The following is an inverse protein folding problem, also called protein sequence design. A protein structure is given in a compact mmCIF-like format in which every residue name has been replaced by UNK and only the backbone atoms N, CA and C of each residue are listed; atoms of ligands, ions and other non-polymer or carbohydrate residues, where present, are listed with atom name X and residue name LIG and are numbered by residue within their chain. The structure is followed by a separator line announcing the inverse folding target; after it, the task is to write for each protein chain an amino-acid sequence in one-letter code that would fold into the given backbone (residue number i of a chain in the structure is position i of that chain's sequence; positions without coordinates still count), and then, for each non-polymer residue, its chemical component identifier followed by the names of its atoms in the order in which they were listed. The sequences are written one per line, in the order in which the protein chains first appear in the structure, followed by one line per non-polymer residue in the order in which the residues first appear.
data_IF_586040077044
#
_entry.id   IF_586040077044
#
_cell.length_a   1.000
_cell.length_b   1.000
_cell.length_c   1.000
_cell.angle_alpha   90.00
_cell.angle_beta   90.00
_cell.angle_gamma   90.00
#
_symmetry.space_group_name_H-M   'P 1'
#
loop_
_entity.id
_entity.type
_entity.pdbx_description
1 polymer ?
#
# COMPACT_ATOMS: atom_id res chain seq x y z
N UNK A 1 -8.64 -9.32 6.46
CA UNK A 1 -9.25 -8.98 7.99
C UNK A 1 -9.05 -9.77 8.82
N UNK A 2 -8.79 -11.06 9.01
CA UNK A 2 -8.84 -12.16 9.63
C UNK A 2 -7.17 -12.64 10.01
N UNK A 3 -6.21 -12.19 10.00
CA UNK A 3 -5.33 -13.08 9.22
C UNK A 3 -3.91 -12.61 10.45
N UNK A 4 -4.31 -11.41 10.52
CA UNK A 4 -3.29 -10.55 12.40
C UNK A 4 -4.11 -10.90 13.01
N UNK A 5 -3.02 -11.19 14.85
CA UNK A 5 -3.58 -12.11 15.90
C UNK A 5 -3.76 -13.72 15.90
N UNK A 6 -3.38 -13.82 15.03
CA UNK A 6 -2.68 -15.54 15.22
C UNK A 6 -3.97 -16.61 14.60
N UNK A 7 -5.24 -15.65 14.27
CA UNK A 7 -6.12 -15.95 12.94
C UNK A 7 -5.92 -16.95 11.95
N UNK A 8 -4.54 -16.97 11.56
CA UNK A 8 -4.35 -17.58 10.01
C UNK A 8 -4.38 -19.35 10.53
N UNK A 9 -3.71 -19.79 11.27
CA UNK A 9 -3.51 -20.74 12.17
C UNK A 9 -5.09 -21.34 12.11
N UNK A 10 -6.09 -20.84 12.77
CA UNK A 10 -7.32 -21.17 13.10
C UNK A 10 -8.09 -21.56 11.47
N UNK A 11 -7.87 -20.28 10.50
CA UNK A 11 -8.80 -20.52 9.68
C UNK A 11 -8.30 -21.82 8.62
N UNK A 12 -6.54 -21.75 8.82
CA UNK A 12 -6.33 -23.12 8.29
C UNK A 12 -6.89 -24.69 8.54
N UNK A 13 -6.82 -24.33 10.06
CA UNK A 13 -7.26 -25.72 10.94
C UNK A 13 -8.85 -26.09 10.24
N UNK A 14 -9.57 -24.62 10.55
CA UNK A 14 -11.13 -24.90 9.83
C UNK A 14 -11.19 -25.35 8.53
N UNK A 15 -10.27 -25.02 7.68
CA UNK A 15 -10.46 -24.66 6.17
C UNK A 15 -9.27 -25.30 5.43
N UNK A 16 -9.24 -26.68 5.51
CA UNK A 16 -7.97 -27.48 5.02
C UNK A 16 -7.59 -27.30 3.78
N UNK A 17 -9.09 -27.16 2.97
CA UNK A 17 -8.57 -26.88 1.41
C UNK A 17 -7.71 -25.69 1.06
N UNK A 18 -7.50 -24.61 2.21
CA UNK A 18 -6.39 -23.33 2.11
C UNK A 18 -5.42 -23.78 1.97
N UNK A 19 -4.86 -23.67 0.97
CA UNK A 19 -3.15 -23.82 0.56
C UNK A 19 -2.44 -22.63 1.53
N UNK A 20 -2.71 -21.70 0.82
CA UNK A 20 -1.90 -20.49 1.39
C UNK A 20 -2.66 -19.67 2.08
N UNK A 21 -2.00 -18.51 3.14
CA UNK A 21 -2.82 -17.73 3.77
C UNK A 21 -1.95 -16.43 4.21
N UNK A 22 -1.83 -15.10 3.22
CA UNK A 22 -1.15 -14.25 3.24
C UNK A 22 -1.55 -13.02 3.62
N UNK A 23 -0.68 -12.18 4.91
CA UNK A 23 -0.75 -10.98 4.75
C UNK A 23 -0.77 -9.76 4.44
N UNK A 24 -1.05 -9.09 4.41
CA UNK A 24 -1.00 -7.51 3.56
C UNK A 24 0.82 -7.10 3.05
N UNK A 25 1.47 -7.58 3.79
CA UNK A 25 2.71 -7.17 4.11
C UNK A 25 3.35 -8.45 3.20
N UNK A 26 3.05 -10.06 2.92
CA UNK A 26 3.33 -11.01 2.40
C UNK A 26 2.98 -10.76 1.12
N UNK A 27 1.83 -10.36 0.51
CA UNK A 27 1.46 -10.32 -0.99
C UNK A 27 2.49 -10.28 -1.75
N UNK A 28 3.66 -9.73 -1.94
CA UNK A 28 4.38 -9.72 -2.47
C UNK A 28 4.86 -10.93 -2.47
N UNK A 29 5.10 -11.77 -1.66
CA UNK A 29 5.78 -13.08 -1.70
C UNK A 29 5.19 -14.16 -2.79
N UNK A 30 3.93 -14.25 -3.30
CA UNK A 30 2.81 -14.52 -3.42
C UNK A 30 3.54 -15.82 -4.67
N UNK A 31 4.32 -14.90 -5.55
CA UNK A 31 4.80 -15.40 -6.61
C UNK A 31 5.85 -16.33 -6.35
N UNK A 32 6.51 -16.58 -5.40
CA UNK A 32 7.91 -17.41 -5.10
C UNK A 32 6.87 -18.87 -3.94
N UNK A 33 6.14 -18.12 -3.81
CA UNK A 33 5.17 -19.14 -2.19
C UNK A 33 4.76 -20.05 -3.86
N UNK A 34 3.98 -19.85 -4.57
CA UNK A 34 3.68 -20.31 -5.47
C UNK A 34 4.50 -21.55 -6.38
N UNK A 35 5.56 -20.40 -6.49
CA UNK A 35 6.76 -21.89 -7.34
C UNK A 35 7.52 -22.72 -6.68
N UNK A 36 7.67 -22.58 -5.15
CA UNK A 36 8.19 -23.48 -4.33
C UNK A 36 7.17 -24.49 -3.08
N UNK A 37 5.94 -24.34 -4.21
CA UNK A 37 5.18 -25.83 -3.63
C UNK A 37 4.62 -26.12 -1.80
N UNK A 38 5.68 -25.29 -0.79
CA UNK A 38 4.66 -25.50 0.35
C UNK A 38 3.61 -24.14 0.89
N UNK A 39 2.48 -25.18 1.01
CA UNK A 39 1.42 -23.90 1.82
C UNK A 39 1.72 -24.09 3.10
N UNK A 40 1.10 -22.57 3.61
CA UNK A 40 1.35 -22.16 4.54
C UNK A 40 0.14 -20.71 4.85
N UNK A 41 1.40 -20.66 5.97
CA UNK A 41 0.29 -19.14 6.86
C UNK A 41 1.29 -18.32 6.97
N UNK A 42 1.57 -16.96 6.22
CA UNK A 42 2.50 -16.22 6.32
C UNK A 42 1.76 -14.70 6.37
N UNK A 43 1.76 -14.30 7.71
CA UNK A 43 1.15 -12.98 8.59
C UNK A 43 1.90 -12.73 9.05
N UNK A 44 3.25 -12.29 8.61
CA UNK A 44 4.20 -11.82 9.10
C UNK A 44 3.82 -10.48 9.49
N UNK A 45 4.43 -9.40 10.47
CA UNK A 45 4.01 -8.05 10.87
C UNK A 45 5.54 -7.30 10.62
N UNK A 46 5.89 -7.30 9.13
CA UNK A 46 6.83 -6.37 8.92
C UNK A 46 6.82 -5.10 9.12
N UNK A 47 7.43 -4.55 10.01
CA UNK A 47 7.75 -3.08 10.29
C UNK A 47 8.56 -2.34 8.96
N UNK A 48 7.58 -1.10 8.77
CA UNK A 48 8.12 -0.73 7.36
C UNK A 48 8.45 -1.03 6.01
N UNK A 49 7.90 -2.59 6.29
CA UNK A 49 7.77 -2.74 4.29
C UNK A 49 6.93 -1.87 3.89
N UNK A 50 7.26 -1.96 2.58
CA UNK A 50 6.35 -1.59 1.38
C UNK A 50 6.53 -2.00 0.46
N UNK A 51 5.54 -2.80 -0.56
CA UNK A 51 5.37 -3.30 -1.91
C UNK A 51 5.20 -2.80 -3.09
N UNK A 52 6.45 -1.56 -3.27
CA UNK A 52 6.15 -0.34 -3.70
C UNK A 52 6.56 -1.08 -5.35
N UNK A 53 7.29 -2.29 -5.44
CA UNK A 53 7.36 -2.91 -6.65
C UNK A 53 6.35 -3.86 -7.03
N UNK A 54 5.71 -3.61 -7.42
CA UNK A 54 4.10 -4.66 -7.13
C UNK A 54 3.74 -4.28 -8.73
N UNK A 55 3.50 -5.12 -9.81
CA UNK A 55 3.05 -4.64 -10.73
C UNK A 55 1.44 -4.39 -10.72
N UNK A 56 1.31 -3.21 -11.02
CA UNK A 56 -0.36 -2.53 -10.94
C UNK A 56 -1.39 -2.87 -12.38
N UNK A 57 -1.78 -3.79 -12.42
CA UNK A 57 -2.63 -3.62 -13.34
C UNK A 57 -3.85 -2.87 -13.39
N UNK A 58 -3.90 -1.94 -14.26
CA UNK A 58 -5.11 -0.91 -14.16
C UNK A 58 -6.16 -0.96 -15.59
N UNK A 59 -7.32 -1.06 -15.06
CA UNK A 59 -8.16 -1.30 -16.08
C UNK A 59 -9.40 -0.42 -16.78
N UNK A 60 -8.94 0.72 -16.17
CA UNK A 60 -9.78 2.41 -16.25
C UNK A 60 -8.96 3.69 -16.66
N UNK A 61 -9.25 4.11 -17.81
CA UNK A 61 -8.90 5.35 -18.51
C UNK A 61 -9.95 6.58 -18.01
N UNK A 62 -9.80 7.68 -17.78
CA UNK A 62 -8.66 8.63 -17.93
C UNK A 62 -7.76 8.68 -16.24
N UNK A 63 -8.54 7.13 -15.22
CA UNK A 63 -8.32 7.51 -13.75
C UNK A 63 -7.04 6.90 -13.22
N UNK A 64 -6.35 6.81 -12.27
CA UNK A 64 -5.57 6.41 -11.58
C UNK A 64 -5.14 6.13 -10.50
N UNK A 65 -5.06 5.95 -9.54
CA UNK A 65 -4.80 5.64 -8.64
C UNK A 65 -3.29 5.40 -7.98
N UNK A 66 -2.76 6.25 -7.06
CA UNK A 66 -1.75 6.18 -6.07
C UNK A 66 -1.68 6.04 -4.99
N UNK A 67 -1.28 4.55 -4.39
CA UNK A 67 -1.02 5.13 -2.97
C UNK A 67 -0.01 5.65 -2.22
N UNK A 68 -0.02 6.30 -1.27
CA UNK A 68 1.28 7.68 -0.63
C UNK A 68 1.33 6.59 0.51
N UNK A 69 0.70 6.18 1.61
CA UNK A 69 0.81 5.80 2.87
C UNK A 69 -0.18 4.97 3.12
N UNK A 70 0.22 3.78 3.68
CA UNK A 70 -0.11 2.49 4.38
C UNK A 70 -0.31 2.69 5.80
N UNK A 71 -1.59 1.95 5.98
CA UNK A 71 -1.64 1.68 7.37
C UNK A 71 -2.36 3.19 8.10
N UNK A 72 -2.68 3.40 9.64
CA UNK A 72 -2.95 4.44 9.60
C UNK A 72 -2.72 4.57 11.70
N UNK A 73 -2.18 5.19 12.31
CA UNK A 73 -2.01 5.69 13.79
C UNK A 73 -3.61 6.17 14.63
N UNK A 74 -4.07 6.57 13.87
CA UNK A 74 -5.32 7.68 14.57
C UNK A 74 -6.13 6.75 15.47
N UNK A 75 -6.09 5.50 15.71
CA UNK A 75 -6.95 4.35 16.77
C UNK A 75 -8.46 5.04 16.98
N UNK A 76 -9.39 5.21 15.83
CA UNK A 76 -10.40 5.55 16.25
C UNK A 76 -10.85 4.48 17.20
N UNK A 77 -12.10 5.18 17.87
CA UNK A 77 -12.68 4.06 18.62
C UNK A 77 -13.53 2.51 18.19
N UNK A 78 -13.81 2.74 16.52
CA UNK A 78 -14.36 2.03 15.90
C UNK A 78 -13.78 1.15 15.07
N UNK A 79 -12.40 1.48 14.57
CA UNK A 79 -11.51 1.59 13.55
C UNK A 79 -10.65 0.27 13.47
N UNK A 80 -11.27 -0.63 12.81
CA UNK A 80 -10.20 -1.84 12.74
C UNK A 80 -8.13 -1.56 12.25
N UNK A 81 -8.73 -0.29 11.10
CA UNK A 81 -7.43 -0.45 10.13
C UNK A 81 -5.65 -0.47 11.23
N UNK A 82 -5.63 0.25 12.03
CA UNK A 82 -4.61 0.35 12.53
C UNK A 82 -4.02 -1.36 12.82
N UNK A 83 -5.23 -2.10 13.23
CA UNK A 83 -4.69 -3.55 13.84
C UNK A 83 -4.61 -4.59 12.72
N UNK A 84 -5.53 -4.26 11.63
CA UNK A 84 -5.08 -4.98 10.34
C UNK A 84 -4.35 -4.55 9.32
N UNK A 85 -3.77 -3.35 9.13
CA UNK A 85 -2.97 -2.13 8.32
C UNK A 85 -1.81 -2.30 8.89
N UNK A 86 -1.72 -2.12 10.25
CA UNK A 86 -0.61 -2.30 11.25
C UNK A 86 -0.30 -0.60 11.03
N UNK A 87 0.57 0.12 11.11
CA UNK A 87 1.25 1.07 11.31
C UNK A 87 1.24 2.30 10.15
N UNK A 88 1.10 3.45 10.50
CA UNK A 88 1.29 4.39 8.70
C UNK A 88 2.91 4.07 8.43
N UNK A 89 2.77 4.15 7.33
CA UNK A 89 4.09 3.61 6.48
C UNK A 89 4.24 4.74 5.36
N UNK A 90 4.75 5.55 5.25
CA UNK A 90 4.74 6.67 3.82
C UNK A 90 6.05 6.46 2.81
N UNK A 91 5.15 5.92 1.70
CA UNK A 91 6.11 5.85 0.67
C UNK A 91 7.48 7.00 0.61
N UNK A 92 8.08 7.00 -0.33
CA UNK A 92 9.05 7.71 -0.58
C UNK A 92 8.42 8.87 -1.33
N UNK A 93 9.18 10.24 -1.11
CA UNK A 93 8.89 11.10 -2.22
C UNK A 93 9.00 11.00 -3.75
N UNK A 94 10.21 10.15 -3.85
CA UNK A 94 11.22 10.04 -5.06
C UNK A 94 10.29 9.02 -5.61
N UNK A 95 9.87 7.87 -4.82
CA UNK A 95 8.82 6.13 -5.30
C UNK A 95 7.67 6.97 -5.86
N UNK A 96 6.75 8.05 -5.32
CA UNK A 96 5.65 8.38 -5.25
C UNK A 96 5.56 9.19 -7.22
N UNK A 97 6.70 10.06 -7.05
CA UNK A 97 7.06 11.31 -8.03
C UNK A 97 7.23 10.14 -9.31
N UNK A 98 8.08 9.15 -9.37
CA UNK A 98 8.33 8.23 -10.40
C UNK A 98 7.45 7.37 -11.02
N UNK A 99 6.21 7.57 -10.20
CA UNK A 99 5.00 6.38 -10.13
C UNK A 99 3.66 7.18 -10.79
N UNK A 100 3.81 8.90 -10.79
CA UNK A 100 3.06 9.67 -11.29
C UNK A 100 3.45 10.23 -12.91
N UNK A 101 5.14 10.90 -12.68
CA UNK A 101 5.28 10.83 -13.88
C UNK A 101 5.13 9.87 -14.81
N UNK A 102 5.53 8.25 -14.86
CA UNK A 102 4.80 7.20 -15.79
C UNK A 102 3.40 7.52 -15.78
N UNK A 103 2.56 7.96 -15.06
CA UNK A 103 0.99 7.86 -15.39
C UNK A 103 0.88 8.80 -16.20
N UNK A 104 1.31 9.59 -16.12
CA UNK A 104 1.18 10.89 -16.76
C UNK A 104 1.11 10.69 -17.94
N UNK A 105 2.61 10.34 -18.32
CA UNK A 105 3.29 9.82 -19.82
C UNK A 105 2.58 8.59 -20.48
N UNK A 106 1.63 7.78 -19.85
CA UNK A 106 0.78 6.99 -20.23
C UNK A 106 -0.53 7.71 -20.13
N UNK A 107 -0.23 8.98 -20.05
CA UNK A 107 -1.58 9.46 -20.63
C UNK A 107 -3.37 9.69 -19.45
N UNK A 108 -2.68 9.34 -18.87
CA UNK A 108 -3.71 9.63 -17.35
C UNK A 108 -4.07 10.69 -17.34
N UNK A 109 -4.87 11.29 -17.10
CA UNK A 109 -5.71 12.62 -16.91
C UNK A 109 -5.78 13.05 -15.28
N UNK A 110 -6.24 11.90 -14.45
CA UNK A 110 -6.81 12.48 -13.30
C UNK A 110 -5.98 11.33 -11.76
N UNK A 111 -4.99 11.95 -11.38
CA UNK A 111 -4.21 10.68 -10.70
C UNK A 111 -4.71 11.50 -9.04
N UNK A 112 -5.25 10.31 -8.70
CA UNK A 112 -6.17 10.35 -7.40
C UNK A 112 -5.29 9.80 -6.24
N UNK A 113 -4.98 10.46 -5.21
CA UNK A 113 -4.08 10.17 -3.78
C UNK A 113 -4.24 9.58 -2.61
N UNK A 114 -3.77 8.47 -2.73
CA UNK A 114 -5.01 7.29 -1.52
C UNK A 114 -3.96 6.95 -0.30
N UNK A 115 -4.85 6.62 0.63
CA UNK A 115 -3.56 6.20 1.99
C UNK A 115 -5.36 6.44 2.72
N UNK A 116 -4.99 5.93 4.57
CA UNK A 116 -6.01 5.88 5.43
C UNK A 116 -6.11 7.33 5.56
N UNK A 117 -4.95 7.90 6.28
CA UNK A 117 -4.83 9.49 6.35
C UNK A 117 -3.90 9.96 5.93
N UNK A 118 -4.22 10.91 4.43
CA UNK A 118 -3.13 11.17 3.62
C UNK A 118 -2.61 12.50 3.98
N UNK A 119 -3.16 13.45 5.33
CA UNK A 119 -2.29 14.65 5.87
C UNK A 119 -1.49 13.66 6.80
N UNK A 120 -1.09 12.28 7.31
CA UNK A 120 -0.30 12.12 8.10
C UNK A 120 0.88 11.75 7.46
N UNK A 121 0.97 12.28 5.87
CA UNK A 121 2.23 11.48 4.94
C UNK A 121 2.96 12.76 5.97
N UNK A 122 3.99 11.42 5.25
CA UNK A 122 5.63 11.87 5.56
C UNK A 122 6.16 11.77 6.66
N UNK A 123 5.17 11.83 8.31
CA UNK A 123 5.89 11.85 9.40
C UNK A 123 6.31 10.62 9.92
N UNK A 124 5.98 9.57 9.48
CA UNK A 124 7.26 8.30 9.67
C UNK A 124 7.81 8.39 9.22
N UNK A 125 8.35 8.96 8.70
CA UNK A 125 10.07 9.31 7.63
C UNK A 125 10.94 10.05 8.22
N UNK A 126 10.82 11.02 9.25
CA UNK A 126 11.38 11.78 10.24
C UNK A 126 12.63 12.65 9.34
N UNK A 127 12.05 13.29 8.25
CA UNK A 127 12.94 13.42 7.09
C UNK A 127 12.91 15.19 7.09
N UNK A 128 11.45 15.16 7.52
CA UNK A 128 10.97 16.55 7.34
C UNK A 128 10.16 16.33 6.21
N UNK A 129 9.88 15.39 5.28
CA UNK A 129 8.72 14.88 4.10
C UNK A 129 7.43 15.03 4.97
N UNK A 130 6.69 16.26 4.17
CA UNK A 130 5.20 16.73 4.47
C UNK A 130 4.33 16.29 3.15
N UNK A 131 2.98 16.21 3.16
CA UNK A 131 1.81 15.90 2.15
C UNK A 131 2.08 17.51 1.67
N UNK A 132 2.34 18.35 1.86
CA UNK A 132 2.27 19.66 1.14
C UNK A 132 3.46 19.96 0.47
N UNK A 133 4.54 19.19 0.93
CA UNK A 133 5.81 18.85 0.14
C UNK A 133 5.76 17.97 -1.12
N UNK A 134 4.93 17.00 -0.82
CA UNK A 134 4.43 15.93 -2.05
C UNK A 134 4.29 16.29 -3.28
N UNK A 135 2.74 17.33 -2.77
CA UNK A 135 2.03 18.02 -3.80
C UNK A 135 2.41 19.15 -4.77
N UNK A 136 3.13 19.83 -3.92
CA UNK A 136 4.06 20.63 -4.27
C UNK A 136 4.76 20.14 -5.57
N UNK A 137 6.04 19.31 -5.27
CA UNK A 137 6.47 18.17 -5.99
C UNK A 137 5.56 17.42 -7.03
N UNK A 138 4.58 17.03 -7.12
CA UNK A 138 3.74 16.67 -7.83
C UNK A 138 3.43 17.71 -9.01
N UNK A 139 3.05 18.81 -8.70
CA UNK A 139 2.77 19.64 -9.11
C UNK A 139 3.43 20.10 -10.43
N UNK A 140 4.53 20.26 -9.60
CA UNK A 140 5.87 20.67 -10.64
C UNK A 140 5.69 19.31 -12.13
N UNK A 141 5.14 18.14 -12.30
CA UNK A 141 5.19 17.31 -13.17
C UNK A 141 4.98 18.18 -14.16
N UNK A 142 5.70 17.94 -15.87
CA UNK A 142 5.23 18.66 -16.43
C UNK A 142 4.06 17.77 -17.40
N UNK A 143 2.81 18.21 -17.88
CA UNK A 143 1.83 17.85 -18.68
C UNK A 143 -0.12 17.91 -18.05
N UNK A 144 -0.87 17.65 -18.90
CA UNK A 144 -2.25 18.21 -18.08
C UNK A 144 -2.62 17.12 -17.28
N UNK A 145 -2.64 17.35 -15.89
CA UNK A 145 -3.53 16.13 -15.23
C UNK A 145 -3.88 17.08 -13.99
N UNK A 146 -5.04 16.28 -13.59
CA UNK A 146 -5.43 16.78 -12.11
C UNK A 146 -5.21 16.09 -11.43
N UNK A 147 -4.76 16.69 -10.01
CA UNK A 147 -4.54 15.54 -8.45
C UNK A 147 -5.37 15.15 -7.76
N UNK A 148 -6.00 14.43 -7.24
CA UNK A 148 -6.96 14.58 -6.26
C UNK A 148 -6.62 13.47 -5.09
#
# INVERSE_FOLDING_TARGET
MTQQNGKGLEIKEKFPFVDYILGTHNIGDLRSLLSGGAGGVFVEDTDGYINDDLPVTRTSMPNAWVNIIYGCNNFCTYCIVPYVRGRERSRTMDSVKAEVERLVKEGYKEITLLGQNVNSYGHDLNDGTTFAKLLNLLADIPGKFRLR
#
